data_IF_574560214330
#
_entry.id   IF_574560214330
#
_cell.length_a   1.000
_cell.length_b   1.000
_cell.length_c   1.000
_cell.angle_alpha   90.00
_cell.angle_beta   90.00
_cell.angle_gamma   90.00
#
_symmetry.space_group_name_H-M   'P 1'
#
loop_
_entity.id
_entity.type
_entity.pdbx_description
1 polymer ?
#
# COMPACT_ATOMS: atom_id res chain seq x y z
N UNK A 1 -84.29 -15.69 23.28
CA UNK A 1 -84.48 -13.81 23.80
C UNK A 1 -82.83 -14.10 23.87
N UNK A 2 -81.80 -12.73 22.87
CA UNK A 2 -80.74 -12.29 23.25
C UNK A 2 -79.68 -13.22 23.39
N UNK A 3 -78.79 -12.75 22.72
CA UNK A 3 -77.73 -12.20 22.32
C UNK A 3 -77.16 -12.00 22.93
N UNK A 4 -75.50 -12.88 22.69
CA UNK A 4 -74.28 -12.04 23.24
C UNK A 4 -73.32 -12.79 21.86
N UNK A 5 -73.14 -12.10 21.17
CA UNK A 5 -72.78 -11.77 20.03
C UNK A 5 -70.98 -11.02 20.46
N UNK A 6 -70.21 -11.60 19.13
CA UNK A 6 -69.13 -10.89 18.74
C UNK A 6 -68.31 -10.20 19.28
N UNK A 7 -67.13 -11.17 20.38
CA UNK A 7 -65.71 -10.53 20.95
C UNK A 7 -64.95 -11.47 20.65
N UNK A 8 -65.10 -12.97 19.92
CA UNK A 8 -63.85 -13.62 20.03
C UNK A 8 -63.07 -13.79 18.08
N UNK A 9 -63.08 -12.44 17.69
CA UNK A 9 -62.26 -12.37 16.79
C UNK A 9 -61.15 -11.17 16.69
N UNK A 10 -59.99 -11.17 16.74
CA UNK A 10 -59.18 -10.44 17.08
C UNK A 10 -57.97 -10.08 17.87
N UNK A 11 -57.66 -11.74 18.13
CA UNK A 11 -56.18 -11.32 18.94
C UNK A 11 -54.73 -12.57 17.88
N UNK A 12 -56.12 -12.28 16.51
CA UNK A 12 -54.99 -13.04 15.82
C UNK A 12 -53.86 -12.51 14.62
N UNK A 13 -53.55 -11.66 15.09
CA UNK A 13 -52.90 -10.72 13.71
C UNK A 13 -51.49 -9.74 14.48
N UNK A 14 -50.57 -10.49 14.99
CA UNK A 14 -49.60 -9.74 15.47
C UNK A 14 -48.04 -10.31 15.68
N UNK A 15 -47.65 -11.69 15.00
CA UNK A 15 -46.28 -12.23 14.50
C UNK A 15 -46.16 -11.44 13.67
N UNK A 16 -45.34 -10.38 14.18
CA UNK A 16 -44.64 -9.48 12.94
C UNK A 16 -43.09 -10.90 13.03
N UNK A 17 -42.95 -10.91 12.17
CA UNK A 17 -41.78 -11.88 11.40
C UNK A 17 -40.60 -10.75 11.68
N UNK A 18 -40.10 -10.62 12.34
CA UNK A 18 -38.83 -10.23 12.75
C UNK A 18 -37.91 -11.10 11.70
N UNK A 19 -37.97 -10.54 10.71
CA UNK A 19 -36.66 -11.61 9.49
C UNK A 19 -35.68 -10.46 10.09
N UNK A 20 -34.94 -10.83 10.82
CA UNK A 20 -33.42 -10.84 10.95
C UNK A 20 -32.27 -10.65 9.90
N UNK A 21 -32.50 -9.86 9.02
CA UNK A 21 -31.45 -10.08 7.90
C UNK A 21 -30.27 -10.02 8.79
N UNK A 22 -29.39 -11.39 8.24
CA UNK A 22 -28.24 -11.85 8.60
C UNK A 22 -27.40 -10.50 7.68
N UNK A 23 -27.33 -9.65 7.96
CA UNK A 23 -26.26 -8.40 7.18
C UNK A 23 -25.00 -9.70 7.01
N UNK A 24 -24.90 -10.48 6.35
CA UNK A 24 -23.71 -11.11 5.63
C UNK A 24 -22.60 -9.61 5.19
N UNK A 25 -21.61 -9.62 6.24
CA UNK A 25 -20.67 -8.52 5.92
C UNK A 25 -20.01 -9.11 4.84
N UNK A 26 -20.10 -8.34 3.14
CA UNK A 26 -18.96 -9.28 2.67
C UNK A 26 -17.43 -8.30 2.76
N UNK A 27 -16.65 -9.70 2.77
CA UNK A 27 -15.44 -9.17 2.93
C UNK A 27 -14.86 -8.81 1.64
N UNK A 28 -14.39 -7.59 1.90
CA UNK A 28 -13.85 -7.23 0.33
C UNK A 28 -12.72 -7.72 0.19
N UNK A 29 -12.67 -8.72 -1.22
CA UNK A 29 -11.47 -9.42 -1.51
C UNK A 29 -10.55 -8.17 -2.69
N UNK A 30 -9.78 -8.42 -1.90
CA UNK A 30 -8.34 -7.43 -2.37
C UNK A 30 -7.54 -8.54 -3.29
N UNK A 31 -7.75 -8.66 -4.44
CA UNK A 31 -6.65 -9.40 -5.41
C UNK A 31 -5.30 -9.56 -5.57
N UNK A 32 -4.64 -8.49 -4.87
CA UNK A 32 -3.33 -8.31 -4.79
C UNK A 32 -3.16 -9.28 -3.42
N UNK A 33 -3.89 -10.10 -2.58
CA UNK A 33 -4.11 -10.22 -1.15
C UNK A 33 -4.18 -11.66 -1.64
N UNK A 34 -3.77 -12.69 -1.54
CA UNK A 34 -4.25 -13.81 -2.04
C UNK A 34 -5.11 -14.46 -1.72
N UNK A 35 -4.81 -14.81 -0.19
CA UNK A 35 -5.41 -15.28 0.93
C UNK A 35 -6.10 -14.66 2.00
N UNK A 36 -5.22 -13.11 1.87
CA UNK A 36 -5.93 -11.86 3.04
C UNK A 36 -4.82 -10.99 2.80
N UNK A 37 -5.13 -9.89 3.31
CA UNK A 37 -4.09 -8.89 3.25
C UNK A 37 -3.20 -8.89 4.77
N UNK A 38 -1.94 -8.59 4.80
CA UNK A 38 -1.54 -8.70 6.41
C UNK A 38 -2.37 -7.73 7.01
N UNK A 39 -2.53 -8.54 8.39
CA UNK A 39 -3.20 -7.52 9.76
C UNK A 39 -2.48 -7.58 10.32
N UNK A 40 -2.45 -6.57 11.48
CA UNK A 40 -1.32 -5.96 12.63
C UNK A 40 -2.28 -6.87 13.60
N UNK A 41 -1.19 -7.46 14.45
CA UNK A 41 -1.48 -8.54 15.84
C UNK A 41 -1.95 -7.60 16.81
N UNK A 42 -1.31 -6.54 17.08
CA UNK A 42 -1.84 -5.67 17.98
C UNK A 42 -2.84 -4.33 17.75
N UNK A 43 -4.39 -4.62 18.26
CA UNK A 43 -5.24 -3.87 18.39
C UNK A 43 -4.94 -2.32 18.97
N UNK A 44 -4.04 -2.23 19.62
CA UNK A 44 -3.41 -0.90 19.91
C UNK A 44 -3.24 0.10 18.85
N UNK A 45 -2.49 -0.47 17.61
CA UNK A 45 -1.63 -0.25 16.73
C UNK A 45 -2.78 0.62 15.24
N UNK A 46 -3.81 -0.16 15.46
CA UNK A 46 -5.02 0.05 14.11
C UNK A 46 -5.21 1.57 13.37
N UNK A 47 -5.38 2.67 15.07
CA UNK A 47 -6.02 3.62 14.81
C UNK A 47 -4.83 4.65 13.97
N UNK A 48 -3.77 4.53 12.98
CA UNK A 48 -2.97 5.32 12.76
C UNK A 48 -2.56 4.65 11.44
N UNK A 49 -3.30 4.01 10.66
CA UNK A 49 -2.64 3.36 9.62
C UNK A 49 -4.06 3.58 8.42
N UNK A 50 -3.49 3.73 7.44
CA UNK A 50 -4.46 3.78 6.22
C UNK A 50 -4.04 2.70 5.19
N UNK A 51 -5.12 2.28 4.17
CA UNK A 51 -5.11 0.96 3.35
C UNK A 51 -5.85 1.99 2.04
N UNK A 52 -4.15 1.82 1.04
CA UNK A 52 -4.37 2.38 -0.48
C UNK A 52 -4.85 1.15 -0.96
N UNK A 53 -5.85 1.20 -1.94
CA UNK A 53 -6.12 0.08 -2.66
C UNK A 53 -5.84 0.97 -3.95
N UNK A 54 -4.84 0.36 -5.13
CA UNK A 54 -4.57 0.56 -6.16
C UNK A 54 -4.82 -0.25 -7.13
N UNK A 55 -4.57 -0.20 -8.74
CA UNK A 55 -4.72 -1.40 -9.72
C UNK A 55 -3.59 -2.50 -9.31
N UNK A 56 -2.29 -1.63 -9.32
CA UNK A 56 -1.15 -2.73 -9.07
C UNK A 56 -0.79 -3.09 -7.70
N UNK A 57 -1.39 -2.46 -7.06
CA UNK A 57 -1.15 -2.86 -5.45
C UNK A 57 -1.68 -2.23 -4.41
N UNK A 58 -1.62 -2.70 -3.07
CA UNK A 58 -2.18 -2.53 -2.21
C UNK A 58 -1.25 -1.94 -1.15
N UNK A 59 -1.24 -0.88 0.02
CA UNK A 59 -0.27 -0.55 0.65
C UNK A 59 -1.06 -0.13 2.01
N UNK A 60 -0.38 -0.28 3.00
CA UNK A 60 -0.96 0.36 4.49
C UNK A 60 0.37 1.02 4.87
N UNK A 61 -0.46 2.47 5.03
CA UNK A 61 0.33 3.61 5.04
C UNK A 61 0.45 3.96 6.21
N UNK A 62 1.52 4.27 6.97
CA UNK A 62 1.60 4.58 8.69
C UNK A 62 1.38 6.38 8.17
N UNK A 63 0.07 6.38 9.39
CA UNK A 63 -0.03 8.49 9.54
C UNK A 63 1.06 8.58 9.89
N UNK A 64 2.32 8.23 10.99
CA UNK A 64 3.10 8.71 11.29
C UNK A 64 4.10 8.81 10.09
N UNK A 65 4.94 8.07 9.62
CA UNK A 65 6.04 8.23 8.56
C UNK A 65 5.36 9.12 7.00
N UNK A 66 4.26 8.35 6.83
CA UNK A 66 3.95 8.72 5.33
C UNK A 66 4.18 7.57 4.69
N UNK A 67 5.00 7.26 4.70
CA UNK A 67 5.57 5.59 4.37
C UNK A 67 4.84 4.23 4.21
N UNK A 68 5.10 3.63 3.79
CA UNK A 68 4.34 1.83 3.73
C UNK A 68 4.77 1.23 4.57
N UNK A 69 4.22 0.88 5.88
CA UNK A 69 4.57 -0.44 6.32
C UNK A 69 4.79 -1.91 5.63
N UNK A 70 4.04 -1.92 4.94
CA UNK A 70 3.60 -3.03 4.15
C UNK A 70 2.71 -2.69 2.54
N UNK A 71 3.37 -3.72 1.55
CA UNK A 71 2.81 -2.80 0.23
C UNK A 71 2.74 -4.68 -0.02
N UNK A 72 1.50 -5.24 -0.64
CA UNK A 72 1.14 -6.23 -1.51
C UNK A 72 0.93 -6.10 -2.75
N UNK A 73 1.40 -7.03 -3.84
CA UNK A 73 1.12 -7.11 -5.09
C UNK A 73 1.12 -8.36 -5.88
N UNK A 74 0.49 -8.42 -7.50
CA UNK A 74 0.59 -9.75 -7.84
C UNK A 74 1.07 -9.71 -9.08
N UNK A 75 2.14 -10.03 -10.01
CA UNK A 75 2.75 -10.17 -10.64
C UNK A 75 2.39 -10.97 -11.47
N UNK A 76 2.34 -10.43 -12.45
CA UNK A 76 1.38 -11.35 -13.42
C UNK A 76 2.67 -11.76 -14.89
N UNK A 77 2.71 -12.74 -15.33
CA UNK A 77 3.54 -12.68 -16.77
C UNK A 77 3.78 -11.85 -17.78
N UNK A 78 2.19 -11.60 -18.69
CA UNK A 78 2.16 -10.18 -19.00
C UNK A 78 2.26 -9.04 -18.68
N UNK A 79 2.23 -8.74 -17.44
CA UNK A 79 2.52 -7.53 -16.74
C UNK A 79 4.08 -7.26 -16.75
N UNK A 80 5.29 -8.30 -16.75
CA UNK A 80 6.47 -7.80 -16.42
C UNK A 80 7.02 -7.20 -17.94
N UNK A 81 8.00 -6.60 -17.58
CA UNK A 81 8.50 -5.49 -19.16
C UNK A 81 9.93 -4.46 -18.66
N UNK A 82 10.33 -3.86 -19.50
CA UNK A 82 11.45 -3.10 -19.86
C UNK A 82 10.64 -1.61 -19.07
N UNK A 83 11.41 -1.64 -17.95
CA UNK A 83 11.38 -0.42 -16.83
C UNK A 83 12.18 1.00 -17.47
N UNK A 84 13.29 0.65 -18.27
CA UNK A 84 14.75 1.60 -18.20
C UNK A 84 13.93 2.77 -19.23
N UNK A 85 12.80 2.42 -19.72
CA UNK A 85 12.31 3.64 -20.69
C UNK A 85 11.18 4.58 -19.81
N UNK A 86 10.95 3.83 -18.70
CA UNK A 86 9.50 4.57 -17.95
C UNK A 86 9.93 6.05 -17.42
N UNK A 87 9.33 6.94 -17.00
CA UNK A 87 10.02 8.13 -15.92
C UNK A 87 9.68 7.65 -14.95
N UNK A 88 10.86 8.15 -14.31
CA UNK A 88 10.70 7.88 -12.37
C UNK A 88 10.44 9.16 -12.10
N UNK A 89 9.04 9.60 -11.87
CA UNK A 89 8.92 10.85 -11.20
C UNK A 89 8.02 10.31 -9.56
N UNK A 90 7.94 10.87 -9.02
CA UNK A 90 7.26 10.73 -7.42
C UNK A 90 5.99 12.12 -7.43
N UNK A 91 4.80 11.19 -7.66
CA UNK A 91 3.52 12.39 -7.40
C UNK A 91 3.03 12.22 -5.87
N UNK A 92 2.81 13.09 -5.59
CA UNK A 92 1.17 13.30 -3.86
C UNK A 92 0.45 11.98 -4.35
N UNK A 93 0.25 11.26 -3.14
CA UNK A 93 -0.85 10.23 -3.20
C UNK A 93 -2.47 11.20 -3.26
N UNK A 94 -3.15 10.84 -3.78
CA UNK A 94 -4.59 11.88 -3.32
C UNK A 94 -5.04 10.98 -2.45
N UNK A 95 -5.21 9.46 -2.30
CA UNK A 95 -5.77 8.28 -1.58
C UNK A 95 -5.30 8.52 -0.47
N UNK A 96 -3.97 9.08 -0.13
CA UNK A 96 -3.41 9.26 1.20
C UNK A 96 -3.90 10.72 1.77
N UNK A 97 -4.46 10.65 3.03
CA UNK A 97 -4.82 11.67 4.07
C UNK A 97 -4.09 12.65 4.11
N UNK A 98 -4.11 13.84 3.71
CA UNK A 98 -3.12 15.22 3.78
C UNK A 98 -2.53 15.18 5.28
N UNK A 99 -2.93 14.58 6.43
CA UNK A 99 -2.15 14.83 7.27
C UNK A 99 -0.44 13.57 7.54
N UNK A 100 -0.70 12.49 6.44
CA UNK A 100 0.07 11.60 6.49
C UNK A 100 1.44 12.15 5.48
N UNK A 101 1.23 12.90 4.69
CA UNK A 101 2.45 13.03 3.44
C UNK A 101 2.57 14.64 3.48
N UNK A 102 3.07 15.49 3.91
CA UNK A 102 3.84 16.82 3.23
C UNK A 102 5.36 16.40 3.02
N UNK A 103 4.88 16.77 1.52
CA UNK A 103 6.52 16.85 0.92
C UNK A 103 6.70 17.91 0.97
N UNK A 104 7.95 18.04 2.01
CA UNK A 104 8.74 19.64 1.98
C UNK A 104 10.23 19.08 1.31
N UNK A 105 9.93 20.01 -0.06
CA UNK A 105 11.07 19.77 -1.16
C UNK A 105 12.24 20.73 0.23
N UNK A 106 13.62 20.04 0.16
CA UNK A 106 14.49 20.06 0.87
C UNK A 106 15.51 21.06 0.42
N UNK A 107 15.76 21.37 -0.83
CA UNK A 107 16.57 21.28 -1.73
C UNK A 107 16.31 23.06 -1.99
N UNK A 108 17.53 23.54 -1.15
CA UNK A 108 16.82 24.89 -1.62
C UNK A 108 17.50 25.75 -2.84
N UNK A 109 17.46 24.98 -4.33
CA UNK A 109 17.82 25.22 -5.38
C UNK A 109 16.85 26.25 -5.85
N UNK A 110 17.41 27.81 -5.85
CA UNK A 110 16.09 28.78 -6.74
C UNK A 110 15.19 27.90 -8.10
N UNK A 111 13.74 27.79 -7.72
CA UNK A 111 12.91 27.37 -8.66
C UNK A 111 13.40 28.40 -9.36
N UNK A 112 13.99 28.34 -10.50
CA UNK A 112 13.88 28.57 -11.98
C UNK A 112 12.88 27.96 -12.71
N UNK A 113 11.70 28.47 -12.98
CA UNK A 113 10.43 28.06 -13.47
C UNK A 113 11.27 27.58 -14.86
N UNK A 114 10.97 26.10 -14.89
CA UNK A 114 10.86 25.62 -16.11
C UNK A 114 9.94 24.73 -16.33
N UNK A 115 8.84 24.12 -17.20
CA UNK A 115 7.95 23.34 -17.27
C UNK A 115 8.95 22.11 -17.85
N UNK A 116 9.93 21.70 -17.29
CA UNK A 116 10.26 20.40 -17.49
C UNK A 116 10.79 19.77 -16.23
N UNK A 117 9.99 18.45 -15.95
CA UNK A 117 9.66 17.52 -14.95
C UNK A 117 11.31 17.50 -14.79
N UNK A 118 12.04 18.17 -13.24
CA UNK A 118 13.41 17.77 -13.02
C UNK A 118 13.20 15.98 -12.66
N UNK A 119 13.99 15.27 -12.56
CA UNK A 119 13.65 14.01 -12.76
C UNK A 119 13.67 13.82 -11.25
N UNK A 120 12.39 13.99 -10.44
CA UNK A 120 12.63 13.84 -9.03
C UNK A 120 13.28 12.85 -8.15
N UNK A 121 13.74 11.78 -9.01
CA UNK A 121 14.89 10.89 -8.50
C UNK A 121 16.47 11.58 -7.89
N UNK A 122 16.60 12.96 -8.19
CA UNK A 122 17.56 13.52 -8.17
C UNK A 122 16.68 14.84 -7.19
N UNK A 123 16.39 14.87 -6.48
CA UNK A 123 15.51 15.29 -5.13
C UNK A 123 15.42 15.03 -4.42
N UNK A 124 15.99 15.68 -3.30
CA UNK A 124 16.03 14.94 -1.57
C UNK A 124 14.22 15.72 -1.03
N UNK A 125 13.93 14.51 -0.22
CA UNK A 125 12.17 14.59 0.28
C UNK A 125 12.59 14.39 2.10
N UNK A 126 11.58 15.36 2.09
CA UNK A 126 11.35 15.07 3.81
C UNK A 126 10.21 14.53 3.71
N UNK A 127 10.01 13.70 4.26
CA UNK A 127 8.52 12.87 4.74
C UNK A 127 8.56 12.41 6.07
N UNK A 128 7.84 12.81 6.76
CA UNK A 128 7.06 12.55 8.31
C UNK A 128 8.39 12.59 9.06
N UNK A 129 8.86 13.80 8.95
CA UNK A 129 10.41 13.58 9.79
C UNK A 129 11.76 12.85 9.45
N UNK A 130 11.48 11.79 8.29
CA UNK A 130 12.47 11.54 7.59
C UNK A 130 13.11 12.09 6.54
N UNK A 131 14.38 12.42 6.41
CA UNK A 131 15.10 13.01 5.06
C UNK A 131 15.81 11.79 4.27
N UNK A 132 14.86 11.79 3.40
CA UNK A 132 15.38 10.58 2.15
C UNK A 132 16.01 11.61 0.77
N UNK A 133 17.00 10.83 0.85
CA UNK A 133 18.13 11.51 -0.27
C UNK A 133 17.97 10.24 -1.19
N UNK A 134 18.11 11.40 -2.22
CA UNK A 134 17.87 10.78 -3.88
C UNK A 134 18.60 9.95 -3.81
N UNK A 135 19.51 9.50 -3.75
CA UNK A 135 20.30 8.05 -3.70
C UNK A 135 19.75 6.97 -2.75
N UNK A 136 18.91 7.33 -1.78
CA UNK A 136 17.91 6.93 -0.84
C UNK A 136 16.66 5.97 -1.34
N UNK A 137 16.31 6.92 -2.22
CA UNK A 137 15.10 6.72 -2.87
C UNK A 137 14.65 5.28 -3.15
N UNK A 138 13.66 4.78 -3.23
CA UNK A 138 13.23 2.95 -3.62
C UNK A 138 11.79 2.96 -3.74
N UNK A 139 11.31 1.75 -4.23
CA UNK A 139 10.24 1.21 -4.49
C UNK A 139 10.25 0.05 -3.76
N UNK A 140 8.80 -0.48 -2.77
CA UNK A 140 8.73 -1.21 -2.54
C UNK A 140 7.97 -2.22 -3.81
N UNK A 141 7.21 -1.52 -4.97
CA UNK A 141 6.66 -2.31 -6.31
C UNK A 141 7.56 -2.24 -7.11
N UNK A 142 8.24 -2.91 -7.39
CA UNK A 142 9.26 -2.54 -8.51
C UNK A 142 8.45 -2.27 -9.94
N UNK A 143 9.11 -1.27 -10.92
CA UNK A 143 8.70 -0.38 -11.85
C UNK A 143 8.71 -2.00 -12.68
N UNK A 144 9.83 -2.69 -12.95
CA UNK A 144 9.80 -3.92 -13.70
C UNK A 144 8.53 -5.23 -14.12
N UNK A 145 8.10 -5.28 -13.17
CA UNK A 145 6.96 -6.46 -12.80
C UNK A 145 6.11 -5.66 -13.14
N UNK A 146 5.53 -4.50 -13.99
CA UNK A 146 4.52 -3.75 -14.39
C UNK A 146 4.51 -2.90 -15.20
N UNK A 147 6.07 -2.84 -16.01
CA UNK A 147 6.10 -2.06 -17.00
C UNK A 147 5.34 -2.24 -18.21
N UNK A 148 5.07 -3.66 -18.49
CA UNK A 148 3.71 -4.28 -19.40
C UNK A 148 2.30 -3.15 -19.20
N UNK A 149 2.07 -3.36 -18.37
CA UNK A 149 0.29 -2.81 -18.02
C UNK A 149 0.45 -1.04 -18.52
N UNK A 150 -0.57 -0.84 -19.04
CA UNK A 150 -1.01 0.82 -18.67
C UNK A 150 -0.96 1.35 -17.81
N UNK A 151 -1.07 0.99 -16.30
CA UNK A 151 -1.15 1.43 -14.98
C UNK A 151 0.04 1.76 -14.26
N UNK A 152 1.60 1.44 -14.91
CA UNK A 152 2.99 1.66 -14.41
C UNK A 152 3.22 2.90 -13.48
N UNK A 153 2.45 3.60 -14.15
CA UNK A 153 2.47 5.19 -13.51
C UNK A 153 2.13 4.91 -12.15
N UNK A 154 1.41 4.24 -11.87
CA UNK A 154 0.66 4.29 -10.27
C UNK A 154 2.27 3.71 -9.23
N UNK A 155 2.98 3.58 -9.94
CA UNK A 155 4.24 2.88 -8.82
C UNK A 155 5.41 4.29 -8.63
N UNK A 156 5.00 5.27 -9.19
CA UNK A 156 5.44 6.90 -8.71
C UNK A 156 4.65 7.49 -8.01
N UNK A 157 3.65 6.74 -7.34
CA UNK A 157 2.70 7.79 -5.97
C UNK A 157 3.69 7.42 -4.83
N UNK A 158 4.02 8.49 -3.89
CA UNK A 158 4.50 8.60 -2.59
C UNK A 158 4.15 7.75 -2.27
N UNK A 159 2.99 6.95 -1.99
CA UNK A 159 2.84 5.27 -1.05
C UNK A 159 3.57 4.34 -1.55
N UNK A 160 4.25 4.39 -2.88
CA UNK A 160 4.99 3.12 -3.28
C UNK A 160 6.58 4.16 -2.99
N UNK A 161 6.94 5.12 -1.98
CA UNK A 161 8.07 5.40 -2.06
C UNK A 161 9.19 4.74 -0.47
N UNK A 162 9.72 4.08 -0.05
CA UNK A 162 10.79 3.65 0.64
C UNK A 162 12.00 3.67 0.73
N UNK A 163 13.05 3.94 1.97
CA UNK A 163 14.38 4.62 2.17
C UNK A 163 14.68 3.33 2.14
N UNK A 164 15.27 2.93 0.28
CA UNK A 164 16.05 1.57 0.20
C UNK A 164 17.32 2.31 0.29
N UNK A 165 18.52 2.12 0.64
CA UNK A 165 19.83 2.55 0.60
C UNK A 165 20.16 2.11 -0.97
N UNK A 166 20.77 2.92 -1.38
CA UNK A 166 21.53 2.85 -3.03
C UNK A 166 21.69 1.17 -2.90
N UNK A 167 23.12 0.60 -1.84
CA UNK A 167 23.40 -0.64 -2.36
C UNK A 167 22.42 -2.00 -2.57
N UNK A 168 21.39 -2.02 -1.20
CA UNK A 168 20.66 -2.97 -1.04
C UNK A 168 20.04 -2.84 -2.56
N UNK A 169 19.00 -1.35 -2.48
CA UNK A 169 18.32 -1.03 -4.24
C UNK A 169 19.12 -1.68 -5.36
N UNK A 170 20.20 -1.38 -5.79
CA UNK A 170 20.97 -1.62 -6.54
C UNK A 170 21.55 -3.00 -6.71
N UNK A 171 22.04 -3.58 -5.59
CA UNK A 171 22.12 -5.08 -5.29
C UNK A 171 20.95 -6.17 -5.06
N UNK A 172 21.06 -6.91 -3.92
CA UNK A 172 20.23 -7.66 -4.09
C UNK A 172 18.68 -7.69 -3.99
N UNK A 173 18.14 -6.29 -3.69
CA UNK A 173 16.92 -5.70 -3.45
C UNK A 173 16.18 -6.16 -5.77
N UNK A 174 17.33 -5.57 -6.23
CA UNK A 174 17.36 -5.67 -7.62
C UNK A 174 17.04 -6.78 -8.13
N UNK A 175 18.03 -7.88 -7.72
CA UNK A 175 18.00 -9.02 -7.76
C UNK A 175 16.50 -9.82 -7.84
N UNK A 176 16.15 -9.46 -6.48
CA UNK A 176 14.76 -10.61 -5.98
C UNK A 176 13.76 -10.13 -6.76
N UNK A 177 13.97 -8.75 -7.04
CA UNK A 177 12.92 -8.13 -7.87
C UNK A 177 12.90 -9.22 -10.06
N UNK A 178 14.23 -9.24 -9.92
CA UNK A 178 14.20 -9.94 -11.59
C UNK A 178 13.77 -11.57 -11.22
N UNK A 179 14.22 -12.01 -9.98
CA UNK A 179 13.82 -13.61 -9.47
C UNK A 179 12.65 -13.75 -9.98
N UNK A 180 11.94 -13.17 -8.91
CA UNK A 180 9.97 -13.30 -8.85
C UNK A 180 9.24 -12.78 -10.37
N UNK A 181 10.24 -11.60 -11.32
CA UNK A 181 9.44 -11.53 -12.74
C UNK A 181 10.05 -13.11 -13.84
N UNK A 182 11.22 -13.46 -13.16
CA UNK A 182 11.15 -15.07 -13.78
C UNK A 182 10.27 -16.26 -13.55
N UNK A 183 9.87 -16.18 -11.98
CA UNK A 183 9.22 -16.96 -11.66
C UNK A 183 7.58 -16.67 -12.07
N UNK A 184 7.30 -15.63 -12.05
CA UNK A 184 6.08 -15.62 -12.66
C UNK A 184 5.82 -15.36 -14.39
N UNK A 185 7.08 -15.27 -15.43
CA UNK A 185 7.03 -15.62 -16.52
C UNK A 185 6.56 -17.46 -16.45
N UNK A 186 7.32 -18.06 -15.51
CA UNK A 186 7.53 -19.55 -15.44
C UNK A 186 6.39 -20.18 -15.15
N UNK A 187 5.32 -19.57 -13.90
CA UNK A 187 4.12 -20.16 -13.36
C UNK A 187 2.52 -19.22 -13.70
N UNK A 188 3.16 -18.03 -14.73
CA UNK A 188 1.82 -17.72 -14.75
C UNK A 188 1.69 -16.27 -13.87
N UNK A 189 1.46 -16.39 -12.48
CA UNK A 189 1.34 -15.10 -11.57
C UNK A 189 2.41 -15.58 -10.45
N UNK A 190 2.86 -14.71 -9.42
CA UNK A 190 2.95 -14.57 -8.19
C UNK A 190 2.72 -13.66 -7.30
N UNK A 191 2.26 -14.18 -5.96
CA UNK A 191 1.96 -13.12 -4.82
C UNK A 191 3.10 -12.56 -4.21
N UNK A 192 3.32 -11.44 -4.10
CA UNK A 192 4.37 -10.70 -3.49
C UNK A 192 3.96 -9.67 -2.00
N UNK A 193 4.16 -10.01 -0.66
CA UNK A 193 4.33 -8.58 -0.05
C UNK A 193 5.93 -8.64 0.37
N UNK A 194 6.21 -6.85 0.55
CA UNK A 194 7.10 -6.42 0.73
C UNK A 194 7.30 -5.26 2.08
N UNK A 195 7.77 -4.78 2.54
CA UNK A 195 8.00 -4.00 3.40
C UNK A 195 9.29 -3.53 4.23
N UNK A 196 9.47 -2.46 4.94
CA UNK A 196 9.96 -2.32 5.72
C UNK A 196 10.40 -3.23 7.34
N UNK A 197 11.26 -3.20 8.11
CA UNK A 197 11.69 -3.46 9.09
C UNK A 197 12.29 -3.08 10.46
N UNK A 198 11.64 -2.46 11.35
CA UNK A 198 12.54 -1.84 12.04
C UNK A 198 12.43 -2.43 13.38
N UNK A 199 14.21 -2.32 13.57
CA UNK A 199 14.35 -2.91 14.82
C UNK A 199 13.51 -2.19 16.05
N UNK A 200 13.58 -2.48 17.54
CA UNK A 200 13.02 -2.74 18.75
C UNK A 200 13.66 -0.98 19.14
N UNK A 201 13.36 -0.25 19.81
CA UNK A 201 13.64 1.14 19.96
C UNK A 201 14.24 1.02 21.06
N UNK A 202 15.82 1.70 21.02
CA UNK A 202 16.10 1.99 22.04
C UNK A 202 15.39 3.24 22.99
N UNK A 203 15.52 4.04 24.25
CA UNK A 203 14.44 4.27 24.74
C UNK A 203 15.28 6.00 24.40
N UNK A 204 14.67 6.65 23.54
CA UNK A 204 14.91 8.32 23.30
C UNK A 204 14.56 8.39 22.18
N UNK A 205 14.29 7.37 20.50
CA UNK A 205 14.20 7.57 19.62
C UNK A 205 12.90 8.00 18.96
N UNK A 206 12.73 9.21 18.51
CA UNK A 206 11.44 9.34 17.78
C UNK A 206 10.86 8.69 16.97
N UNK A 207 9.72 8.37 17.24
CA UNK A 207 8.64 7.32 16.10
C UNK A 207 8.88 7.93 14.91
N UNK A 208 8.78 9.31 14.59
CA UNK A 208 9.08 9.94 13.34
C UNK A 208 10.13 9.56 12.29
N UNK A 209 11.36 9.65 12.67
CA UNK A 209 13.15 9.34 12.63
C UNK A 209 13.68 7.91 12.51
N UNK A 210 12.62 6.88 12.81
CA UNK A 210 13.10 5.53 12.64
C UNK A 210 13.85 5.06 11.40
N UNK A 211 14.65 5.28 11.22
CA UNK A 211 15.32 4.43 9.29
C UNK A 211 14.92 2.77 9.44
N UNK A 212 14.67 2.26 8.30
CA UNK A 212 14.54 0.71 8.87
C UNK A 212 15.81 0.05 9.20
N UNK A 213 15.69 -1.39 9.69
CA UNK A 213 16.70 -1.73 9.82
C UNK A 213 16.86 -2.77 8.81
N UNK A 214 16.22 -3.26 7.99
CA UNK A 214 16.27 -4.26 6.92
C UNK A 214 14.72 -4.08 6.06
N UNK A 215 14.63 -4.89 5.36
CA UNK A 215 13.81 -5.06 4.52
C UNK A 215 13.21 -6.22 4.28
N UNK A 216 11.97 -7.01 3.88
CA UNK A 216 11.81 -8.18 3.59
C UNK A 216 10.41 -8.10 2.48
N UNK A 217 10.80 -9.55 2.12
CA UNK A 217 9.86 -10.06 0.64
C UNK A 217 9.16 -11.52 0.86
N UNK A 218 7.76 -11.61 1.39
CA UNK A 218 6.98 -12.74 1.40
C UNK A 218 6.78 -13.22 0.08
N UNK A 219 6.82 -13.96 -0.69
CA UNK A 219 6.82 -14.82 -2.02
C UNK A 219 6.39 -15.76 -2.26
N UNK A 220 4.96 -15.95 -2.49
CA UNK A 220 3.76 -17.11 -2.77
C UNK A 220 3.33 -17.44 -4.18
N UNK A 221 3.55 -18.69 -4.38
CA UNK A 221 2.64 -19.03 -5.59
C UNK A 221 1.13 -18.75 -5.70
N UNK A 222 0.69 -18.95 -6.68
CA UNK A 222 -1.07 -18.95 -6.43
C UNK A 222 -1.87 -19.95 -5.77
#
# INVERSE_FOLDING_TARGET
MMCISKYFIRWASLFSLLVATVANAQTVHISHCMAGCPVVADNTAIDNRELIVRQLYVASISARSGLADWQAYRVLADSVGVASLLPRVWFEDSLVSRGAMQLEVTDSTPQIEQDVPIDAEERSYQLGGINLLSEDQGRLVPMSSFAGTPYWSELNFLSNLAALPFELRAGSWSRLDQAINALADTIGEVYVISGPIYSERGEGVSERAAKPSAYFKVISPP
#
